data_IF_177329427439
#
_entry.id   IF_177329427439
#
_cell.length_a   1.000
_cell.length_b   1.000
_cell.length_c   1.000
_cell.angle_alpha   90.00
_cell.angle_beta   90.00
_cell.angle_gamma   90.00
#
_symmetry.space_group_name_H-M   'P 1'
#
loop_
_entity.id
_entity.type
_entity.pdbx_description
1 polymer ?
#
# COMPACT_ATOMS: atom_id res chain seq x y z
N UNK A 1 -4.00 30.66 1.01
CA UNK A 1 -4.03 31.12 2.13
C UNK A 1 -5.51 30.29 3.29
N UNK A 2 -6.55 30.70 2.95
CA UNK A 2 -7.65 30.01 3.52
C UNK A 2 -7.67 28.61 3.68
N UNK A 3 -6.89 27.63 2.78
CA UNK A 3 -6.82 25.96 3.41
C UNK A 3 -6.07 25.65 4.37
N UNK A 4 -4.92 26.63 4.32
CA UNK A 4 -3.44 26.21 5.00
C UNK A 4 -4.08 26.63 6.80
N UNK A 5 -4.84 27.94 7.15
CA UNK A 5 -5.18 28.22 8.18
C UNK A 5 -6.24 27.46 8.51
N UNK A 6 -7.15 26.69 7.91
CA UNK A 6 -8.11 26.27 8.73
C UNK A 6 -7.49 24.63 8.91
N UNK A 7 -6.82 23.69 7.87
CA UNK A 7 -6.26 22.88 8.04
C UNK A 7 -5.33 22.68 9.44
N UNK A 8 -4.25 24.09 9.95
CA UNK A 8 -3.65 23.61 10.97
C UNK A 8 -2.04 24.00 10.10
N UNK A 9 -1.99 23.82 9.27
CA UNK A 9 -0.44 23.41 8.10
C UNK A 9 0.83 24.34 8.46
N UNK A 10 0.43 25.90 8.96
CA UNK A 10 1.62 26.15 9.74
C UNK A 10 2.54 27.21 8.75
N UNK A 11 2.10 27.44 7.09
CA UNK A 11 2.67 27.23 6.07
C UNK A 11 3.32 28.91 5.67
N UNK A 12 4.39 29.20 5.82
CA UNK A 12 4.98 30.63 5.70
C UNK A 12 4.82 31.33 4.16
N UNK A 13 4.43 31.81 4.00
CA UNK A 13 4.25 33.01 2.97
C UNK A 13 4.38 32.51 1.51
N UNK A 14 6.07 32.22 1.74
CA UNK A 14 6.54 31.73 0.59
C UNK A 14 6.47 30.12 0.33
N UNK A 15 6.41 29.43 1.24
CA UNK A 15 5.75 28.02 1.59
C UNK A 15 4.53 27.97 0.22
N UNK A 16 3.80 28.54 0.84
CA UNK A 16 2.04 28.89 0.45
C UNK A 16 1.79 29.37 -0.75
N UNK A 17 2.81 30.26 -1.48
CA UNK A 17 3.14 30.49 -2.84
C UNK A 17 3.83 28.92 -3.67
N UNK A 18 4.49 28.57 -2.75
CA UNK A 18 5.31 27.78 -3.38
C UNK A 18 4.15 26.55 -4.01
N UNK A 19 3.46 26.19 -2.63
CA UNK A 19 2.64 25.04 -3.31
C UNK A 19 1.37 25.16 -4.46
N UNK A 20 0.64 26.87 -4.02
CA UNK A 20 -0.29 27.41 -5.31
C UNK A 20 0.61 27.19 -6.48
N UNK A 21 1.78 27.61 -6.73
CA UNK A 21 2.26 27.51 -8.29
C UNK A 21 2.47 25.37 -8.71
N UNK A 22 3.08 25.28 -7.67
CA UNK A 22 3.29 23.35 -7.54
C UNK A 22 1.33 22.92 -7.77
N UNK A 23 0.54 23.21 -7.19
CA UNK A 23 -1.22 22.63 -7.62
C UNK A 23 -1.54 23.20 -8.64
N UNK A 24 -1.20 24.34 -9.15
CA UNK A 24 -1.36 24.95 -10.43
C UNK A 24 -1.63 23.85 -11.80
N UNK A 25 -0.61 23.09 -11.35
CA UNK A 25 -0.23 21.94 -12.69
C UNK A 25 -0.94 20.71 -12.34
N UNK A 26 -1.09 20.18 -11.19
CA UNK A 26 -1.77 19.03 -10.76
C UNK A 26 -3.36 19.11 -11.14
N UNK A 27 -4.16 20.34 -10.88
CA UNK A 27 -5.47 20.06 -10.93
C UNK A 27 -5.93 20.71 -12.00
N UNK A 28 -7.10 19.95 -12.93
CA UNK A 28 -7.86 20.71 -13.73
C UNK A 28 -8.70 21.80 -13.64
N UNK A 29 -8.52 23.11 -14.30
CA UNK A 29 -9.60 23.90 -14.53
C UNK A 29 -10.77 23.62 -14.14
N UNK A 30 -11.46 22.87 -14.17
CA UNK A 30 -13.07 22.13 -13.95
C UNK A 30 -13.19 21.48 -12.55
N UNK A 31 -12.23 21.29 -11.76
CA UNK A 31 -12.20 20.46 -10.63
C UNK A 31 -12.78 21.03 -9.49
N UNK A 32 -13.72 20.00 -9.06
CA UNK A 32 -14.44 20.51 -7.69
C UNK A 32 -13.56 21.24 -6.18
N UNK A 33 -14.47 21.98 -5.52
CA UNK A 33 -13.51 21.90 -4.31
C UNK A 33 -13.11 20.87 -3.45
N UNK A 34 -14.20 20.06 -3.26
CA UNK A 34 -13.96 18.65 -2.89
C UNK A 34 -12.61 17.92 -3.40
N UNK A 35 -12.30 17.91 -4.38
CA UNK A 35 -11.19 17.41 -5.27
C UNK A 35 -10.05 18.03 -4.65
N UNK A 36 -9.95 19.69 -5.48
CA UNK A 36 -9.10 20.80 -5.13
C UNK A 36 -8.16 19.93 -3.26
N UNK A 37 -9.60 20.36 -2.68
CA UNK A 37 -9.25 19.90 -0.96
C UNK A 37 -8.04 18.92 -0.95
N UNK A 38 -8.74 17.61 -1.03
CA UNK A 38 -8.36 16.25 -1.26
C UNK A 38 -6.80 16.43 -1.64
N UNK A 39 -6.66 16.82 -2.78
CA UNK A 39 -5.46 17.19 -3.62
C UNK A 39 -4.20 17.81 -2.76
N UNK A 40 -4.77 18.75 -2.50
CA UNK A 40 -4.13 19.95 -1.98
C UNK A 40 -3.30 19.09 -0.30
N UNK A 41 -4.31 18.11 0.22
CA UNK A 41 -4.24 17.18 1.58
C UNK A 41 -2.92 16.35 1.02
N UNK A 42 -3.11 15.24 0.24
CA UNK A 42 -2.31 14.64 0.18
C UNK A 42 -0.94 15.38 -0.84
N UNK A 43 -0.83 16.21 -1.29
CA UNK A 43 0.13 16.86 -1.44
C UNK A 43 1.18 17.14 -0.45
N UNK A 44 0.59 18.50 0.48
CA UNK A 44 0.85 18.47 1.92
C UNK A 44 1.36 17.09 2.69
N UNK A 45 1.00 16.16 2.67
CA UNK A 45 1.70 14.87 3.49
C UNK A 45 2.74 14.30 2.59
N UNK A 46 2.62 14.47 1.26
CA UNK A 46 3.26 13.22 0.80
C UNK A 46 4.52 14.47 -0.26
N UNK A 47 4.36 15.26 -0.69
CA UNK A 47 4.94 16.08 -1.66
C UNK A 47 6.52 16.14 -1.37
N UNK A 48 7.11 16.13 -0.23
CA UNK A 48 8.23 16.02 0.60
C UNK A 48 9.15 15.00 0.14
N UNK A 49 8.56 13.49 0.12
CA UNK A 49 8.49 12.23 0.39
C UNK A 49 8.90 12.00 -1.36
N UNK A 50 8.10 12.42 -1.85
CA UNK A 50 8.02 12.31 -3.37
C UNK A 50 8.50 12.83 -3.96
N UNK A 51 9.15 14.01 -3.19
CA UNK A 51 10.44 15.20 -4.38
C UNK A 51 12.09 14.65 -3.54
N UNK A 52 11.74 13.98 -2.39
CA UNK A 52 13.24 12.64 -1.82
C UNK A 52 13.13 11.51 -2.70
N UNK A 53 12.19 10.91 -3.28
CA UNK A 53 12.48 9.74 -3.96
C UNK A 53 12.32 10.17 -5.15
N UNK A 54 12.36 11.30 -5.92
CA UNK A 54 12.19 11.70 -7.58
C UNK A 54 13.89 12.46 -7.75
N UNK A 55 14.54 12.82 -6.56
CA UNK A 55 15.99 14.00 -6.75
C UNK A 55 17.07 12.67 -6.16
N UNK A 56 17.20 12.13 -7.13
CA UNK A 56 18.88 11.10 -6.71
C UNK A 56 19.73 11.84 -6.46
N UNK A 57 20.01 13.02 -6.18
CA UNK A 57 21.00 13.84 -5.65
C UNK A 57 20.66 14.15 -4.41
N UNK A 58 19.54 13.96 -3.39
CA UNK A 58 18.64 14.35 -2.45
C UNK A 58 19.84 13.38 -1.47
N UNK A 59 20.13 14.17 -0.24
CA UNK A 59 20.68 13.11 0.63
C UNK A 59 20.05 12.00 1.51
N UNK A 60 18.46 12.33 1.43
CA UNK A 60 17.88 11.30 2.14
C UNK A 60 17.59 9.90 0.66
N UNK A 61 17.56 10.39 -0.64
CA UNK A 61 16.79 9.47 -1.19
C UNK A 61 17.16 8.11 -1.22
N UNK A 62 18.68 7.29 -0.84
CA UNK A 62 18.68 6.45 -0.43
C UNK A 62 18.06 5.63 0.47
N UNK A 63 18.17 6.39 1.85
CA UNK A 63 17.15 5.85 2.71
C UNK A 63 15.92 5.83 3.08
N UNK A 64 14.90 6.64 1.73
CA UNK A 64 13.65 6.69 1.29
C UNK A 64 13.34 5.54 0.60
N UNK A 65 14.26 5.60 -0.18
CA UNK A 65 14.26 4.11 -1.51
C UNK A 65 14.24 2.98 -0.61
N UNK A 66 14.94 2.78 0.59
CA UNK A 66 15.47 1.63 1.72
C UNK A 66 13.92 1.18 2.25
N UNK A 67 13.68 2.17 2.75
CA UNK A 67 11.87 2.09 3.89
C UNK A 67 11.09 1.62 2.71
N UNK A 68 11.52 2.14 1.16
CA UNK A 68 9.95 1.75 0.15
C UNK A 68 10.43 0.11 -0.18
N UNK A 69 11.35 -0.10 -0.42
CA UNK A 69 12.21 -2.09 -0.34
C UNK A 69 11.15 -2.41 0.72
N UNK A 70 10.97 -2.22 2.06
CA UNK A 70 10.41 -2.85 3.37
C UNK A 70 8.68 -2.75 2.84
N UNK A 71 8.61 -1.50 2.42
CA UNK A 71 7.26 -1.49 2.00
C UNK A 71 6.65 -2.29 0.59
N UNK A 72 7.73 -2.25 -0.55
CA UNK A 72 7.31 -3.29 -1.56
C UNK A 72 7.41 -4.94 -0.89
N UNK A 73 7.74 -5.14 -0.35
CA UNK A 73 8.39 -6.96 0.08
C UNK A 73 6.69 -6.82 0.86
N UNK A 74 6.61 -6.14 1.78
CA UNK A 74 5.12 -6.31 2.41
C UNK A 74 3.81 -6.23 1.66
N UNK A 75 3.91 -5.42 0.53
CA UNK A 75 2.68 -5.32 -0.23
C UNK A 75 2.69 -7.06 -1.02
N UNK A 76 3.89 -7.25 -1.52
CA UNK A 76 4.14 -8.36 -2.49
C UNK A 76 3.76 -9.31 -1.12
N UNK A 77 4.42 -9.80 0.09
CA UNK A 77 3.41 -10.62 1.21
C UNK A 77 1.66 -10.80 1.14
N UNK A 78 1.66 -9.88 1.56
CA UNK A 78 0.17 -9.77 1.68
C UNK A 78 -0.74 -10.30 0.86
N UNK A 79 -0.07 -9.47 -0.58
CA UNK A 79 -1.03 -10.28 -1.73
C UNK A 79 -0.76 -11.58 -2.37
N UNK A 80 0.24 -12.76 -1.81
CA UNK A 80 0.83 -13.72 -2.00
C UNK A 80 1.32 -13.72 -3.13
N UNK A 81 2.18 -12.43 -3.95
CA UNK A 81 2.90 -12.31 -4.90
C UNK A 81 3.99 -12.54 -4.33
N UNK A 82 4.47 -12.49 -3.59
CA UNK A 82 5.92 -12.93 -3.22
C UNK A 82 6.51 -14.36 -3.55
N UNK A 83 5.84 -15.04 -4.17
CA UNK A 83 5.95 -16.80 -4.59
C UNK A 83 5.70 -16.82 -5.53
N UNK A 84 6.59 -16.96 -7.02
CA UNK A 84 6.61 -17.50 -8.11
C UNK A 84 6.62 -19.25 -8.36
N UNK A 85 6.20 -19.83 -8.66
CA UNK A 85 5.96 -21.27 -9.04
C UNK A 85 7.33 -21.60 -9.15
N UNK A 86 8.26 -20.92 -9.96
CA UNK A 86 8.78 -21.39 -10.61
C UNK A 86 10.53 -20.46 -9.89
N UNK A 87 11.09 -21.27 -9.47
CA UNK A 87 12.76 -20.99 -8.14
C UNK A 87 13.43 -19.98 -8.94
N UNK A 88 12.82 -18.94 -9.58
CA UNK A 88 14.20 -18.45 -10.56
C UNK A 88 13.52 -16.99 -10.63
N UNK A 89 12.48 -16.71 -9.88
CA UNK A 89 12.50 -15.01 -9.48
C UNK A 89 12.68 -14.98 -8.06
N UNK A 90 13.74 -14.62 -7.41
CA UNK A 90 14.02 -14.32 -6.19
C UNK A 90 12.80 -12.77 -5.79
N UNK A 91 12.56 -12.88 -4.53
CA UNK A 91 11.86 -12.21 -3.20
C UNK A 91 12.21 -10.67 -3.82
N UNK A 92 13.87 -10.72 -3.88
CA UNK A 92 14.80 -9.29 -4.33
C UNK A 92 14.32 -8.92 -5.85
N UNK A 93 14.15 -10.03 -6.37
CA UNK A 93 13.65 -9.95 -8.12
C UNK A 93 13.12 -9.13 -8.28
N UNK A 94 11.95 -9.38 -7.51
CA UNK A 94 9.89 -8.40 -7.88
C UNK A 94 10.08 -7.52 -7.20
N UNK A 95 11.15 -7.54 -6.17
CA UNK A 95 11.49 -6.06 -5.01
C UNK A 95 11.75 -5.06 -5.95
N UNK A 96 13.08 -5.61 -6.75
CA UNK A 96 13.60 -4.60 -8.06
C UNK A 96 12.81 -4.23 -9.35
N UNK A 97 11.42 -4.96 -9.55
CA UNK A 97 11.10 -5.17 -10.85
C UNK A 97 9.58 -4.07 -10.47
N UNK A 98 9.24 -3.87 -8.81
CA UNK A 98 8.40 -2.94 -8.45
C UNK A 98 8.94 -1.91 -8.25
N UNK A 99 10.03 -1.32 -7.60
CA UNK A 99 10.91 -0.67 -7.07
C UNK A 99 11.27 0.17 -8.56
N UNK A 100 11.54 -0.55 -9.64
CA UNK A 100 12.05 0.51 -11.06
C UNK A 100 10.76 1.07 -11.83
N UNK A 101 9.48 0.14 -11.50
CA UNK A 101 8.52 0.42 -12.30
C UNK A 101 7.64 1.71 -11.30
N UNK A 102 8.13 1.64 -9.76
CA UNK A 102 7.39 2.69 -9.18
C UNK A 102 8.58 3.94 -9.35
N UNK A 103 9.42 4.30 -9.75
CA UNK A 103 10.76 5.35 -10.18
C UNK A 103 9.98 5.56 -11.68
N UNK A 104 10.12 4.60 -12.57
CA UNK A 104 9.29 5.37 -14.11
C UNK A 104 7.71 5.54 -13.40
N UNK A 105 7.25 5.47 -12.96
CA UNK A 105 5.64 5.90 -12.79
C UNK A 105 5.93 7.18 -12.06
N UNK A 106 6.86 7.45 -10.92
CA UNK A 106 6.50 8.33 -9.93
C UNK A 106 6.18 9.67 -10.47
N UNK A 107 7.01 10.34 -12.26
CA UNK A 107 6.38 11.39 -12.65
C UNK A 107 5.09 11.72 -13.20
N UNK A 108 4.24 10.66 -12.95
CA UNK A 108 2.87 10.71 -13.53
C UNK A 108 1.72 10.39 -11.81
N UNK A 109 2.61 10.58 -11.28
CA UNK A 109 1.44 11.06 -9.38
C UNK A 109 0.97 12.04 -9.40
N UNK A 110 -0.36 12.16 -8.95
CA UNK A 110 -0.37 13.49 -9.41
C UNK A 110 -1.62 13.90 -7.80
N UNK A 111 -1.07 13.14 -6.61
CA UNK A 111 -1.98 13.19 -5.63
C UNK A 111 -3.44 13.40 -5.67
N UNK A 112 -3.82 12.14 -6.19
CA UNK A 112 -5.26 11.87 -6.39
C UNK A 112 -6.25 11.30 -5.22
N UNK A 113 -4.61 10.53 -4.16
CA UNK A 113 -4.48 9.57 -3.20
C UNK A 113 -3.20 9.93 -2.50
N UNK A 114 -2.98 8.65 -1.06
CA UNK A 114 -1.84 9.13 -0.49
C UNK A 114 -0.94 8.58 -1.37
N UNK A 115 0.37 8.58 -1.53
CA UNK A 115 1.53 8.15 -2.03
C UNK A 115 1.27 6.29 -1.73
N UNK A 116 1.10 5.61 -0.76
CA UNK A 116 0.97 4.56 -0.52
C UNK A 116 0.52 3.60 -1.37
N UNK A 117 -1.00 4.25 -1.39
CA UNK A 117 -2.04 3.82 -2.04
C UNK A 117 -1.99 3.76 -3.32
N UNK A 118 -0.95 4.82 -4.01
CA UNK A 118 -0.54 4.84 -5.82
C UNK A 118 -0.05 3.74 -5.79
N UNK A 119 1.46 3.80 -5.01
CA UNK A 119 2.11 2.93 -5.17
C UNK A 119 1.86 1.48 -4.89
N UNK A 120 1.14 1.02 -3.77
CA UNK A 120 0.87 -0.21 -3.93
C UNK A 120 -0.32 -0.61 -5.36
N UNK A 121 -0.90 0.13 -5.78
CA UNK A 121 -1.46 -0.31 -7.37
C UNK A 121 -0.53 -0.35 -8.39
N UNK A 122 0.55 0.56 -8.71
CA UNK A 122 1.47 0.25 -9.08
C UNK A 122 2.93 -0.85 -9.33
N UNK A 123 2.77 -1.25 -7.96
CA UNK A 123 3.40 -2.74 -7.45
C UNK A 123 2.68 -3.90 -8.26
N UNK A 124 1.14 -3.94 -7.31
CA UNK A 124 0.31 -5.21 -7.48
C UNK A 124 0.38 -5.08 -9.38
N UNK A 125 -0.07 -3.86 -9.91
CA UNK A 125 -0.25 -4.34 -11.55
C UNK A 125 0.93 -4.65 -12.04
N UNK A 126 1.97 -3.94 -11.95
CA UNK A 126 3.14 -4.10 -12.42
C UNK A 126 3.75 -5.38 -12.30
N UNK A 127 3.42 -6.29 -10.97
CA UNK A 127 4.10 -7.75 -10.57
C UNK A 127 2.68 -8.92 -11.36
N UNK A 128 1.89 -8.73 -11.21
CA UNK A 128 0.63 -9.37 -12.10
C UNK A 128 1.01 -9.51 -13.61
N UNK A 129 1.22 -7.94 -14.38
CA UNK A 129 1.32 -8.49 -15.82
C UNK A 129 2.74 -8.95 -15.43
N UNK A 130 4.10 -8.59 -14.42
CA UNK A 130 5.39 -9.64 -15.17
C UNK A 130 5.02 -11.19 -14.99
N UNK A 131 4.12 -11.64 -14.06
CA UNK A 131 3.96 -12.77 -13.75
C UNK A 131 2.95 -13.80 -14.96
N UNK A 132 2.40 -12.94 -15.83
CA UNK A 132 1.60 -13.02 -16.73
C UNK A 132 2.09 -13.38 -17.79
N UNK A 133 3.36 -12.45 -18.17
CA UNK A 133 3.60 -12.16 -18.83
C UNK A 133 5.22 -13.38 -19.23
N UNK A 134 5.85 -13.68 -18.10
CA UNK A 134 6.65 -15.06 -18.09
C UNK A 134 6.01 -16.21 -17.98
N UNK A 135 4.32 -16.34 -17.78
CA UNK A 135 3.69 -17.49 -17.63
C UNK A 135 3.46 -17.57 -19.47
N UNK A 136 3.17 -16.85 -20.33
CA UNK A 136 2.81 -16.79 -21.57
C UNK A 136 4.00 -17.00 -22.37
N UNK A 137 5.22 -17.09 -22.09
CA UNK A 137 6.53 -17.11 -22.47
C UNK A 137 6.89 -18.15 -22.32
N UNK A 138 6.67 -18.92 -21.22
CA UNK A 138 6.49 -20.12 -21.06
C UNK A 138 5.86 -21.22 -21.71
N UNK A 139 4.69 -21.13 -21.86
CA UNK A 139 3.58 -22.23 -22.87
C UNK A 139 4.25 -21.94 -24.33
N UNK A 140 5.11 -21.29 -25.01
CA UNK A 140 5.76 -21.25 -25.98
C UNK A 140 7.05 -22.15 -26.49
N UNK A 141 7.83 -22.39 -25.28
CA UNK A 141 8.96 -22.82 -24.81
C UNK A 141 8.90 -24.58 -24.54
N UNK A 142 7.85 -25.07 -24.55
CA UNK A 142 7.53 -26.17 -23.09
C UNK A 142 8.54 -27.71 -24.36
N UNK A 143 9.65 -27.34 -24.17
CA UNK A 143 10.57 -28.31 -23.95
C UNK A 143 12.18 -28.55 -23.71
N UNK A 144 12.28 -28.34 -22.69
CA UNK A 144 13.84 -29.48 -22.26
C UNK A 144 13.71 -29.35 -21.00
N UNK A 145 14.24 -30.63 -20.66
CA UNK A 145 15.13 -32.10 -19.82
C UNK A 145 14.83 -31.29 -17.79
N UNK A 146 14.24 -32.53 -17.44
CA UNK A 146 14.52 -32.55 -16.36
C UNK A 146 15.35 -33.17 -15.37
N UNK A 147 16.81 -33.42 -15.76
CA UNK A 147 17.78 -34.66 -15.33
C UNK A 147 18.96 -33.65 -14.62
N UNK A 148 18.57 -32.50 -14.59
CA UNK A 148 20.22 -32.19 -13.93
C UNK A 148 20.63 -31.77 -12.68
N UNK A 149 19.66 -32.13 -11.63
CA UNK A 149 19.96 -32.37 -10.38
C UNK A 149 19.47 -33.16 -9.41
N UNK A 150 20.11 -34.63 -9.29
CA UNK A 150 19.30 -35.45 -8.11
C UNK A 150 19.18 -35.27 -6.24
N UNK A 151 20.22 -34.27 -5.98
CA UNK A 151 20.53 -34.21 -4.95
C UNK A 151 20.59 -32.91 -4.10
N UNK A 152 18.60 -32.32 -4.32
CA UNK A 152 18.38 -31.00 -3.56
C UNK A 152 17.14 -31.43 -2.82
N UNK A 153 17.91 -31.51 -1.52
CA UNK A 153 17.14 -31.81 -0.13
C UNK A 153 16.48 -30.10 -0.08
N UNK A 154 15.57 -29.76 -0.74
CA UNK A 154 14.85 -28.53 -1.19
C UNK A 154 13.62 -28.94 -0.21
N UNK A 155 13.41 -27.76 0.95
CA UNK A 155 12.45 -27.60 2.26
C UNK A 155 11.16 -27.66 1.31
N UNK A 156 10.29 -28.14 1.55
CA UNK A 156 8.66 -28.46 1.14
C UNK A 156 8.35 -26.76 0.91
N UNK A 157 8.16 -26.31 -0.14
CA UNK A 157 7.55 -24.67 -0.38
C UNK A 157 5.98 -24.57 0.29
N UNK A 158 5.10 -25.78 0.30
CA UNK A 158 4.19 -25.77 1.21
C UNK A 158 4.06 -25.77 2.82
N UNK A 159 5.04 -25.66 3.12
CA UNK A 159 5.67 -25.36 4.43
C UNK A 159 5.72 -23.91 4.75
N UNK A 160 4.71 -23.11 4.35
CA UNK A 160 4.85 -21.99 4.91
C UNK A 160 5.32 -22.49 6.73
N UNK A 161 6.49 -22.12 6.97
CA UNK A 161 6.61 -22.30 8.39
C UNK A 161 4.95 -21.79 9.57
N UNK A 162 4.67 -23.01 10.07
CA UNK A 162 3.08 -23.57 10.65
C UNK A 162 3.21 -22.36 11.43
N UNK A 163 4.35 -22.05 12.35
CA UNK A 163 4.15 -21.05 13.33
C UNK A 163 4.03 -19.29 12.96
N UNK A 164 4.63 -18.90 11.86
CA UNK A 164 4.34 -17.80 11.42
C UNK A 164 3.04 -17.88 10.32
N UNK A 165 2.21 -18.73 9.63
CA UNK A 165 0.97 -18.56 9.68
C UNK A 165 -0.24 -18.92 10.57
N UNK A 166 0.41 -19.52 11.79
CA UNK A 166 -0.33 -19.53 12.57
C UNK A 166 -0.69 -18.29 13.42
N UNK A 167 0.88 -17.76 13.46
CA UNK A 167 0.86 -16.34 14.54
C UNK A 167 0.18 -14.82 13.17
N UNK A 168 0.02 -15.04 11.96
CA UNK A 168 -0.59 -14.28 10.92
C UNK A 168 -2.02 -14.26 11.52
N UNK A 169 -2.57 -15.61 10.96
CA UNK A 169 -3.77 -15.99 11.48
C UNK A 169 -4.87 -15.88 13.06
N UNK A 170 -3.41 -15.98 14.01
CA UNK A 170 -3.88 -15.49 15.29
C UNK A 170 -4.18 -14.20 15.56
N UNK A 171 -2.74 -13.37 15.02
CA UNK A 171 -3.67 -11.54 15.09
C UNK A 171 -4.70 -11.11 14.26
N UNK A 172 -4.48 -11.39 13.00
CA UNK A 172 -5.97 -11.72 12.41
C UNK A 172 -7.40 -11.71 13.26
N UNK A 173 -7.59 -12.96 13.89
CA UNK A 173 -8.42 -13.77 14.92
C UNK A 173 -8.64 -12.63 15.85
N UNK A 174 -7.42 -12.35 16.19
CA UNK A 174 -7.29 -11.32 18.09
C UNK A 174 -8.06 -10.26 17.44
N UNK A 175 -7.33 -9.38 16.20
CA UNK A 175 -7.99 -8.05 15.66
C UNK A 175 -9.53 -7.91 15.61
N UNK A 176 -9.89 -9.48 14.76
CA UNK A 176 -11.64 -9.48 14.42
C UNK A 176 -12.51 -9.71 15.78
N UNK A 177 -11.84 -10.51 16.81
CA UNK A 177 -12.42 -10.36 18.15
C UNK A 177 -12.73 -9.49 19.22
N UNK A 178 -11.21 -8.76 18.99
CA UNK A 178 -11.79 -7.56 19.45
C UNK A 178 -12.50 -6.14 19.62
N UNK A 179 -12.52 -6.22 17.62
CA UNK A 179 -13.78 -5.26 17.48
C UNK A 179 -14.93 -5.93 17.58
N UNK A 180 -15.25 -7.11 17.01
CA UNK A 180 -16.58 -8.02 17.55
C UNK A 180 -16.90 -7.15 19.32
N UNK A 181 -15.81 -7.72 19.74
CA UNK A 181 -16.46 -7.53 21.37
C UNK A 181 -16.71 -5.88 22.00
N UNK A 182 -16.19 -5.45 20.82
CA UNK A 182 -16.59 -3.46 21.10
C UNK A 182 -17.90 -3.09 20.69
N UNK A 183 -18.64 -4.12 20.31
CA UNK A 183 -19.98 -3.58 20.00
C UNK A 183 -20.71 -3.19 18.59
N UNK A 184 -20.21 -3.33 17.20
CA UNK A 184 -20.92 -3.34 16.01
C UNK A 184 -19.89 -4.27 15.37
N UNK A 185 -20.77 -5.47 14.69
CA UNK A 185 -20.27 -6.48 14.04
C UNK A 185 -19.53 -6.20 12.73
N UNK A 186 -20.28 -5.03 12.18
CA UNK A 186 -19.84 -3.84 10.99
C UNK A 186 -18.84 -3.78 11.44
N UNK A 187 -18.13 -3.01 12.06
CA UNK A 187 -16.55 -2.71 12.46
C UNK A 187 -15.61 -3.41 11.87
N UNK A 188 -15.59 -4.50 12.43
CA UNK A 188 -14.84 -5.89 12.14
C UNK A 188 -14.88 -5.75 10.90
N UNK A 189 -16.15 -6.03 10.37
CA UNK A 189 -15.82 -6.46 8.65
C UNK A 189 -15.75 -5.29 7.95
N UNK A 190 -16.00 -3.99 8.41
CA UNK A 190 -15.42 -2.85 7.79
C UNK A 190 -13.58 -2.69 7.96
N UNK A 191 -13.51 -2.98 9.08
CA UNK A 191 -11.80 -2.80 9.28
C UNK A 191 -11.26 -3.91 8.34
N UNK A 192 -11.80 -5.25 8.19
CA UNK A 192 -11.18 -6.26 7.47
C UNK A 192 -11.15 -6.16 5.55
N UNK A 193 -12.60 -5.75 5.28
CA UNK A 193 -12.77 -4.85 3.98
C UNK A 193 -11.63 -3.83 3.50
N UNK A 194 -11.61 -2.84 4.29
CA UNK A 194 -10.50 -1.99 3.86
C UNK A 194 -8.43 -2.37 4.41
N UNK A 195 -8.43 -3.09 5.31
CA UNK A 195 -7.45 -3.08 5.96
C UNK A 195 -6.59 -4.93 5.49
N UNK A 196 -7.10 -5.73 4.98
CA UNK A 196 -7.42 -7.14 4.12
C UNK A 196 -7.44 -7.35 2.88
N UNK A 197 -8.86 -6.88 2.50
CA UNK A 197 -9.17 -6.44 1.27
C UNK A 197 -8.94 -5.22 0.00
N UNK A 198 -8.27 -4.21 1.05
CA UNK A 198 -8.27 -3.22 0.55
C UNK A 198 -9.05 -2.52 -0.44
N UNK A 199 -10.26 -2.14 0.19
CA UNK A 199 -11.70 -1.60 -0.28
C UNK A 199 -11.57 -0.38 -0.30
N UNK A 200 -11.69 0.88 -0.69
CA UNK A 200 -11.79 2.03 -1.11
C UNK A 200 -13.02 2.28 -0.01
N UNK A 201 -13.06 3.39 1.15
CA UNK A 201 -14.33 4.05 2.05
C UNK A 201 -15.10 3.85 1.24
N UNK A 202 -15.33 4.44 -0.12
CA UNK A 202 -16.78 4.91 -1.08
C UNK A 202 -17.23 3.42 -1.40
N UNK A 203 -16.45 2.22 -1.92
CA UNK A 203 -17.11 1.16 -2.18
C UNK A 203 -17.64 0.10 -0.95
N UNK A 204 -16.90 0.42 0.76
CA UNK A 204 -17.46 -0.11 1.80
C UNK A 204 -18.71 0.70 1.89
N UNK A 205 -18.91 2.06 1.99
CA UNK A 205 -19.74 2.74 2.01
C UNK A 205 -21.12 2.14 1.13
N UNK A 206 -20.89 1.49 -0.23
CA UNK A 206 -21.87 1.46 -0.77
C UNK A 206 -22.70 -0.42 -0.73
N UNK A 207 -21.23 -1.02 0.15
CA UNK A 207 -21.96 -2.42 0.90
C UNK A 207 -22.47 -2.17 2.13
N UNK A 208 -22.21 -1.27 3.00
CA UNK A 208 -23.37 -1.11 3.89
C UNK A 208 -23.96 -0.71 4.12
N UNK A 209 -24.19 0.25 2.82
CA UNK A 209 -25.53 1.61 2.51
C UNK A 209 -25.50 2.34 3.85
N UNK A 210 -24.26 2.74 4.00
CA UNK A 210 -23.25 4.22 5.18
C UNK A 210 -23.13 5.41 4.37
N UNK A 211 -22.92 6.20 5.17
CA UNK A 211 -22.29 7.50 3.87
C UNK A 211 -20.95 7.37 4.26
N UNK A 212 -19.82 7.91 3.36
CA UNK A 212 -18.31 7.26 3.36
C UNK A 212 -17.95 8.53 4.38
N UNK A 213 -18.21 9.22 4.92
CA UNK A 213 -17.87 10.06 6.40
C UNK A 213 -18.31 9.09 7.56
N UNK A 214 -19.14 8.20 7.62
CA UNK A 214 -19.44 7.21 8.83
C UNK A 214 -18.40 5.81 8.88
N UNK A 215 -18.57 5.54 7.26
CA UNK A 215 -17.00 4.60 7.37
C UNK A 215 -15.80 5.13 8.00
N UNK A 216 -14.97 6.38 7.70
CA UNK A 216 -14.37 7.06 7.68
C UNK A 216 -13.95 7.09 9.57
N UNK A 217 -15.79 7.36 9.92
CA UNK A 217 -15.59 7.75 11.42
C UNK A 217 -15.40 6.17 12.76
N UNK A 218 -15.81 4.99 11.71
CA UNK A 218 -15.85 4.01 12.38
C UNK A 218 -14.28 2.85 11.94
N UNK A 219 -13.17 3.95 10.80
CA UNK A 219 -12.21 3.03 10.52
C UNK A 219 -11.65 3.64 11.55
N UNK A 220 -11.75 4.97 12.15
CA UNK A 220 -11.34 6.03 13.41
C UNK A 220 -11.42 5.13 14.54
N UNK A 221 -12.63 4.36 14.44
CA UNK A 221 -12.60 4.11 16.12
C UNK A 221 -12.43 2.81 16.30
N UNK A 222 -12.28 1.82 15.20
CA UNK A 222 -11.82 0.22 15.34
C UNK A 222 -9.96 0.87 15.52
N UNK A 223 -9.31 1.90 15.02
CA UNK A 223 -7.75 2.30 15.49
C UNK A 223 -7.98 2.63 16.87
N UNK A 224 -8.29 3.20 17.04
CA UNK A 224 -8.68 3.77 18.68
C UNK A 224 -8.62 2.25 19.58
N UNK A 225 -9.77 1.50 19.15
CA UNK A 225 -10.15 0.55 20.13
C UNK A 225 -8.69 -0.43 20.45
N UNK A 226 -8.49 -1.02 18.87
CA UNK A 226 -7.25 -1.71 18.73
C UNK A 226 -6.04 -1.10 19.64
N UNK A 227 -5.61 -0.10 19.14
CA UNK A 227 -4.36 1.03 19.99
C UNK A 227 -4.51 0.66 21.69
N UNK A 228 -6.05 0.79 22.44
CA UNK A 228 -5.82 1.00 23.82
C UNK A 228 -6.30 -0.64 24.44
N UNK A 229 -6.18 -1.79 23.54
CA UNK A 229 -6.83 -2.67 23.78
C UNK A 229 -5.54 -3.17 24.22
N UNK A 230 -5.11 -4.16 25.48
CA UNK A 230 -3.93 -4.49 26.87
C UNK A 230 -3.61 -5.90 25.65
N UNK A 231 -4.02 -6.75 24.97
CA UNK A 231 -3.64 -7.50 23.56
C UNK A 231 -2.70 -7.08 22.65
N UNK A 232 -3.47 -6.29 22.12
CA UNK A 232 -2.83 -5.64 21.14
C UNK A 232 -0.97 -4.65 21.43
N UNK A 233 -0.96 -4.09 22.41
CA UNK A 233 0.15 -4.02 23.19
C UNK A 233 1.18 -5.05 23.06
N UNK A 234 0.70 -6.21 23.41
CA UNK A 234 1.61 -7.05 23.47
C UNK A 234 2.29 -7.99 22.31
N UNK A 235 1.83 -7.38 21.26
CA UNK A 235 2.12 -7.65 19.59
C UNK A 235 3.01 -6.30 19.18
N UNK A 236 3.08 -5.30 19.86
CA UNK A 236 4.19 -4.98 19.82
C UNK A 236 5.66 -4.90 19.50
#
# INVERSE_FOLDING_TARGET
MALSAELGWGLSPKEAESYAHALQSLLPHDASYAEFRKVCAYYHTNHALVEVLRNHGHPSNTHEWQVWEVNIAQILHKNGLAWSRDGAVELKDLIQIAQAALLASLPSFRYKSSFYTWAYKVVVLCIRRHIRDTKATKRGHQADSLDENPELDLPDPRQIDPSEQLMGSMLHHTIHAILLQHGDERLAKIFDLYAVHDRPTAEIARTFDLHPSRVRALLTDARKVLRNHPEMQAWR
#
